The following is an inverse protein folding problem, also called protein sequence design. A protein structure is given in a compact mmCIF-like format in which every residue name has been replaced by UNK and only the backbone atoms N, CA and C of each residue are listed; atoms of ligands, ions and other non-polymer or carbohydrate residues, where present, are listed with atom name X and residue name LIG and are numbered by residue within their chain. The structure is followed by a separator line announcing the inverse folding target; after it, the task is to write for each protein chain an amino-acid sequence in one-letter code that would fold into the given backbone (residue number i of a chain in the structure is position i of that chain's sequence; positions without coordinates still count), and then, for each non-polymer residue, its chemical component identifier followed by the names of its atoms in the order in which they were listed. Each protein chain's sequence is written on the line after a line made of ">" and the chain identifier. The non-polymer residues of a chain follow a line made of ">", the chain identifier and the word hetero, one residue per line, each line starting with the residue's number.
data_IF_285282107918
#
_entry.id   IF_285282107918
#
_cell.length_a   1.000
_cell.length_b   1.000
_cell.length_c   1.000
_cell.angle_alpha   90.00
_cell.angle_beta   90.00
_cell.angle_gamma   90.00
#
_symmetry.space_group_name_H-M   'P 1'
#
loop_
_entity.id
_entity.type
_entity.pdbx_description
1 polymer ?
#
# COMPACT_ATOMS: atom_id res chain seq x y z
N UNK A 1 -6.06 11.36 -3.20
CA UNK A 1 -6.00 10.12 -2.73
C UNK A 1 -5.34 9.97 -1.66
N UNK A 2 -5.58 9.37 -0.21
CA UNK A 2 -4.86 8.69 1.28
C UNK A 2 -4.80 7.80 1.33
N UNK A 3 -3.86 7.30 1.50
CA UNK A 3 -3.05 5.92 1.67
C UNK A 3 -3.01 5.86 3.16
N UNK A 4 -3.77 4.67 3.83
CA UNK A 4 -4.00 4.10 4.84
C UNK A 4 -3.86 2.44 4.98
N UNK A 5 -3.83 2.48 6.65
CA UNK A 5 -3.70 1.24 7.43
C UNK A 5 -5.18 0.48 7.68
N UNK A 6 -5.22 -0.55 7.03
CA UNK A 6 -6.93 -1.06 7.33
C UNK A 6 -6.66 -2.80 7.40
N UNK A 7 -7.94 -3.37 7.70
CA UNK A 7 -7.11 -4.63 7.53
C UNK A 7 -6.81 -4.97 6.59
N UNK A 8 -6.49 -4.42 5.25
CA UNK A 8 -5.68 -4.47 3.99
C UNK A 8 -5.39 -3.18 3.82
N UNK A 9 -4.13 -2.95 2.66
CA UNK A 9 -4.01 -1.77 2.43
C UNK A 9 -4.89 -1.30 1.37
N UNK A 10 -5.41 0.34 1.78
CA UNK A 10 -6.54 0.54 1.15
C UNK A 10 -6.42 2.33 0.68
N UNK A 11 -7.07 2.35 -0.11
CA UNK A 11 -6.59 4.04 -0.76
C UNK A 11 -8.28 4.52 -0.57
N UNK A 12 -8.32 5.84 0.12
CA UNK A 12 -9.44 6.50 -0.59
C UNK A 12 -9.42 7.87 -1.48
N UNK A 13 -10.33 7.44 -2.53
CA UNK A 13 -10.44 8.93 -2.96
C UNK A 13 -11.27 10.13 -2.30
N UNK A 14 -10.59 11.07 -2.20
CA UNK A 14 -11.35 12.13 -1.35
C UNK A 14 -12.92 12.85 -1.87
N UNK A 15 -12.50 12.58 -3.52
CA UNK A 15 -13.23 13.45 -4.06
C UNK A 15 -14.55 13.04 -4.66
N UNK A 16 -14.45 11.82 -5.11
CA UNK A 16 -15.55 10.51 -4.49
C UNK A 16 -15.83 9.78 -3.78
N UNK A 17 -15.42 10.07 -2.47
CA UNK A 17 -15.79 9.26 -1.33
C UNK A 17 -15.44 7.58 -1.15
N UNK A 18 -14.58 7.24 -2.48
CA UNK A 18 -14.57 5.89 -2.85
C UNK A 18 -13.43 5.47 -2.09
N UNK A 19 -13.37 3.86 -1.51
CA UNK A 19 -12.27 3.09 -0.70
C UNK A 19 -12.14 1.92 -1.29
N UNK A 20 -11.16 2.08 -2.44
CA UNK A 20 -10.50 0.62 -2.87
C UNK A 20 -9.34 0.01 -1.65
N UNK A 21 -9.44 -1.29 -1.46
CA UNK A 21 -8.64 -2.46 -0.37
C UNK A 21 -8.12 -3.24 -1.47
N UNK A 22 -6.66 -3.23 -1.02
CA UNK A 22 -5.75 -4.21 -2.05
C UNK A 22 -5.92 -5.68 -1.12
N UNK A 23 -6.75 -6.70 -1.24
CA UNK A 23 -6.87 -7.98 -0.53
C UNK A 23 -5.63 -8.26 -0.58
N UNK A 24 -5.14 -9.28 0.36
CA UNK A 24 -3.77 -9.76 0.43
C UNK A 24 -2.07 -8.91 0.87
N UNK A 25 -3.09 -7.84 0.46
CA UNK A 25 -1.92 -6.75 0.91
C UNK A 25 -2.00 -6.41 2.03
N UNK A 26 -0.84 -6.35 3.17
CA UNK A 26 -1.02 -5.99 4.66
C UNK A 26 0.01 -4.67 4.95
N UNK A 27 -0.41 -3.31 5.30
CA UNK A 27 0.77 -2.62 5.60
C UNK A 27 1.46 -3.28 7.18
N UNK A 28 3.05 -2.78 7.55
CA UNK A 28 3.35 -2.97 8.85
C UNK A 28 2.45 -2.45 9.77
N UNK A 29 2.22 -3.31 11.15
CA UNK A 29 1.62 -2.28 12.11
C UNK A 29 2.29 -1.05 13.42
N UNK A 30 3.53 -1.11 12.20
CA UNK A 30 4.04 0.46 12.39
C UNK A 30 4.56 1.26 11.62
N UNK A 31 5.43 1.10 10.69
CA UNK A 31 5.99 1.89 9.32
C UNK A 31 5.41 0.96 8.11
N UNK A 32 4.15 1.32 7.53
CA UNK A 32 3.24 0.54 6.62
C UNK A 32 3.27 0.91 5.49
N UNK A 33 3.52 2.57 5.22
CA UNK A 33 3.40 2.87 3.79
C UNK A 33 4.18 4.43 3.84
N UNK A 34 4.94 4.39 3.11
CA UNK A 34 6.56 5.50 2.73
C UNK A 34 6.36 5.98 1.49
N UNK A 35 5.80 7.60 1.47
CA UNK A 35 6.43 8.17 0.20
C UNK A 35 7.54 9.04 -0.07
N UNK A 36 8.03 8.50 -0.60
CA UNK A 36 9.70 8.62 -0.76
C UNK A 36 10.10 8.63 -2.73
N UNK A 37 11.15 9.20 -3.24
CA UNK A 37 11.40 8.95 -4.42
C UNK A 37 10.72 9.09 -5.68
N UNK A 38 9.58 10.35 -5.66
CA UNK A 38 8.51 9.86 -6.79
C UNK A 38 7.71 8.88 -6.28
N UNK A 39 8.16 7.54 -5.53
CA UNK A 39 6.88 6.40 -5.67
C UNK A 39 5.85 6.30 -3.99
N UNK A 40 5.43 5.66 -3.78
CA UNK A 40 4.83 4.77 -2.28
C UNK A 40 5.24 3.90 -2.19
N UNK A 41 6.31 3.45 -1.12
CA UNK A 41 6.84 2.22 -0.85
C UNK A 41 5.42 1.99 0.09
N UNK A 42 5.28 0.24 0.13
CA UNK A 42 4.90 -0.45 1.13
C UNK A 42 5.62 -1.36 1.53
N UNK A 43 6.77 -1.62 2.34
CA UNK A 43 7.90 -2.64 2.21
C UNK A 43 7.06 -3.78 3.22
N UNK A 44 7.48 -5.01 3.27
CA UNK A 44 7.33 -6.49 3.59
C UNK A 44 7.96 -6.22 4.94
N UNK A 45 6.72 -6.37 5.98
CA UNK A 45 7.21 -6.35 7.68
C UNK A 45 6.30 -7.23 8.40
N UNK A 46 6.13 -8.44 7.82
CA UNK A 46 5.26 -10.02 8.62
C UNK A 46 6.55 -10.70 9.57
N UNK A 47 7.94 -10.42 9.30
CA UNK A 47 8.77 -11.15 9.86
C UNK A 47 9.07 -11.19 11.59
N UNK A 48 7.64 -10.43 12.18
CA UNK A 48 7.81 -10.49 13.63
C UNK A 48 6.45 -10.60 13.66
N UNK A 49 5.56 -10.67 12.93
CA UNK A 49 3.77 -10.99 13.02
C UNK A 49 2.92 -11.81 12.81
N UNK A 50 2.14 -12.91 13.42
CA UNK A 50 1.57 -13.62 13.29
C UNK A 50 0.23 -13.21 12.74
N UNK A 51 0.21 -12.75 12.01
CA UNK A 51 -1.10 -12.19 10.70
C UNK A 51 -1.31 -13.13 10.20
N UNK A 52 -2.58 -13.42 9.97
CA UNK A 52 -2.89 -14.28 8.73
C UNK A 52 -2.38 -13.26 7.39
N UNK A 53 -0.85 -13.25 7.12
CA UNK A 53 -0.59 -12.17 5.95
C UNK A 53 -0.75 -13.28 4.57
N UNK A 54 -1.57 -13.30 3.87
CA UNK A 54 -1.37 -13.67 2.12
C UNK A 54 -0.62 -13.85 1.54
N UNK A 55 0.43 -12.44 1.71
CA UNK A 55 1.28 -12.21 0.15
C UNK A 55 2.35 -11.64 1.26
N UNK A 56 3.76 -12.33 1.27
CA UNK A 56 4.67 -11.24 2.08
C UNK A 56 5.58 -11.22 0.79
N UNK A 57 5.59 -9.61 0.73
CA UNK A 57 6.11 -8.98 -0.46
C UNK A 57 6.40 -7.49 -0.23
N UNK A 58 7.01 -6.68 -0.75
CA UNK A 58 7.03 -4.97 -0.84
C UNK A 58 6.46 -4.56 -2.12
N UNK A 59 6.18 -3.78 -1.57
CA UNK A 59 5.13 -3.19 -2.87
C UNK A 59 5.56 -1.44 -3.72
N UNK A 60 5.95 -1.15 -4.53
CA UNK A 60 5.97 0.21 -4.95
C UNK A 60 4.71 0.76 -5.93
N UNK A 61 3.98 1.83 -5.26
CA UNK A 61 3.36 2.33 -6.28
C UNK A 61 3.77 3.69 -6.96
N UNK A 62 3.54 3.73 -8.30
CA UNK A 62 4.24 4.44 -9.02
C UNK A 62 2.81 5.73 -9.34
N UNK A 63 2.80 6.59 -9.79
CA UNK A 63 2.09 7.80 -10.05
C UNK A 63 1.55 7.54 -11.49
N UNK A 64 0.50 7.68 -11.80
CA UNK A 64 -0.40 7.31 -13.21
C UNK A 64 0.75 8.03 -14.14
N UNK A 65 0.72 8.85 -13.92
CA UNK A 65 1.69 9.61 -15.31
C UNK A 65 3.06 9.22 -15.05
N UNK A 66 3.94 8.19 -14.71
CA UNK A 66 5.15 8.51 -14.32
C UNK A 66 5.24 6.54 -15.15
N UNK A 67 4.36 6.49 -15.97
CA UNK A 67 4.31 4.95 -16.64
C UNK A 67 4.61 5.55 -18.49
N UNK A 68 6.26 5.56 -18.59
CA UNK A 68 6.30 5.57 -20.38
C UNK A 68 5.94 4.62 -20.65
N UNK A 69 4.91 4.99 -21.72
CA UNK A 69 4.00 4.18 -22.52
C UNK A 69 5.27 4.14 -23.52
N UNK A 70 5.12 2.70 -23.98
CA UNK A 70 6.49 1.76 -25.18
C UNK A 70 5.13 0.95 -26.38
#
# INVERSE_FOLDING_TARGET
>A
AIFFRHHFHSIWDLDTDERIQYEGLRSGCWLGIVPAGGILLAPESSAGCYCADPIQTSIAFLPGGMVSEN
#
